data_IF_345095104046
#
_entry.id   IF_345095104046
#
_cell.length_a   1.000
_cell.length_b   1.000
_cell.length_c   1.000
_cell.angle_alpha   90.00
_cell.angle_beta   90.00
_cell.angle_gamma   90.00
#
_symmetry.space_group_name_H-M   'P 1'
#
loop_
_entity.id
_entity.type
_entity.pdbx_description
1 polymer ?
#
# COMPACT_ATOMS: atom_id res chain seq x y z
N UNK A 1 34.02 3.75 -11.21
CA UNK A 1 33.53 2.88 -12.01
C UNK A 1 32.34 2.46 -11.59
N UNK A 2 31.14 2.18 -13.02
CA UNK A 2 30.10 1.60 -12.65
C UNK A 2 29.96 0.44 -12.94
N UNK A 3 29.40 -0.53 -11.88
CA UNK A 3 29.08 -2.06 -12.49
C UNK A 3 28.16 -2.25 -13.22
N UNK A 4 28.86 -2.00 -14.82
CA UNK A 4 27.96 -2.67 -15.74
C UNK A 4 27.34 -4.07 -15.74
N UNK A 5 26.24 -4.38 -15.35
CA UNK A 5 25.91 -5.40 -14.87
C UNK A 5 25.74 -6.05 -16.44
N UNK A 6 26.59 -7.37 -16.49
CA UNK A 6 26.21 -8.31 -18.11
C UNK A 6 24.58 -8.24 -18.40
N UNK A 7 24.28 -8.25 -19.74
CA UNK A 7 22.87 -8.59 -20.50
C UNK A 7 22.58 -10.02 -19.70
N UNK A 8 21.14 -9.57 -19.53
CA UNK A 8 20.58 -10.76 -18.31
C UNK A 8 20.92 -12.25 -18.90
N UNK A 9 20.99 -13.34 -17.99
CA UNK A 9 21.34 -14.54 -18.28
C UNK A 9 20.96 -15.25 -19.53
N UNK A 10 20.38 -14.82 -20.14
CA UNK A 10 19.58 -16.17 -21.65
C UNK A 10 20.30 -17.43 -21.10
N UNK A 11 20.81 -17.72 -20.26
CA UNK A 11 21.29 -19.07 -20.32
C UNK A 11 20.14 -19.97 -19.28
N UNK A 12 19.53 -18.77 -18.64
CA UNK A 12 18.19 -19.59 -17.65
C UNK A 12 16.98 -19.94 -19.00
N UNK A 13 16.83 -19.51 -19.93
CA UNK A 13 15.96 -19.60 -20.63
C UNK A 13 16.50 -20.73 -22.05
N UNK A 14 17.47 -20.95 -22.17
CA UNK A 14 18.18 -22.00 -23.37
C UNK A 14 17.48 -22.84 -23.70
N UNK A 15 16.80 -23.99 -22.58
CA UNK A 15 16.32 -25.33 -22.83
C UNK A 15 14.98 -24.91 -23.23
N UNK A 16 14.26 -23.10 -23.05
CA UNK A 16 13.28 -23.90 -23.22
C UNK A 16 12.51 -22.65 -24.75
N UNK A 17 14.11 -22.12 -24.90
CA UNK A 17 13.85 -21.00 -26.09
C UNK A 17 14.43 -21.76 -27.95
N UNK A 18 14.63 -23.20 -27.62
CA UNK A 18 14.43 -23.42 -29.00
C UNK A 18 13.36 -23.85 -29.46
N UNK A 19 12.23 -24.09 -28.43
CA UNK A 19 10.86 -24.71 -28.83
C UNK A 19 9.82 -23.73 -29.38
N UNK A 20 10.31 -22.30 -29.33
CA UNK A 20 9.25 -21.52 -29.41
C UNK A 20 9.73 -20.17 -30.30
N UNK A 21 10.54 -20.64 -31.46
CA UNK A 21 11.07 -19.67 -32.76
C UNK A 21 10.50 -19.59 -34.21
N UNK A 22 9.37 -19.88 -33.95
CA UNK A 22 8.54 -20.10 -35.21
C UNK A 22 7.06 -19.34 -35.15
N UNK A 23 6.63 -18.85 -34.24
CA UNK A 23 5.77 -17.48 -34.11
C UNK A 23 5.53 -16.39 -34.66
N UNK A 24 5.16 -15.46 -35.44
CA UNK A 24 4.44 -14.39 -35.50
C UNK A 24 4.74 -13.61 -34.07
N UNK A 25 5.59 -12.03 -34.19
CA UNK A 25 4.96 -11.23 -32.97
C UNK A 25 4.36 -10.60 -33.14
N UNK A 26 3.06 -10.68 -31.98
CA UNK A 26 1.63 -10.43 -31.77
C UNK A 26 1.26 -8.93 -32.28
N UNK A 27 1.17 -8.14 -32.47
CA UNK A 27 0.66 -7.03 -32.58
C UNK A 27 0.35 -6.30 -31.58
N UNK A 28 0.41 -5.54 -30.68
CA UNK A 28 -0.14 -5.07 -29.78
C UNK A 28 -1.21 -4.20 -29.46
N UNK A 29 -2.39 -4.83 -29.07
CA UNK A 29 -3.63 -3.96 -28.96
C UNK A 29 -3.50 -2.61 -28.73
N UNK A 30 -3.72 -1.84 -29.47
CA UNK A 30 -3.61 -0.08 -28.99
C UNK A 30 -4.43 0.46 -27.61
N UNK A 31 -5.36 -0.78 -27.33
CA UNK A 31 -6.11 -0.73 -25.66
C UNK A 31 -5.13 -0.63 -24.96
N UNK A 32 -4.65 -1.77 -25.04
CA UNK A 32 -3.74 -2.83 -23.72
C UNK A 32 -2.67 -1.98 -23.54
N UNK A 33 -1.92 -1.18 -25.17
CA UNK A 33 -1.01 -0.50 -24.55
C UNK A 33 -1.30 0.72 -23.92
N UNK A 34 -2.24 1.54 -24.11
CA UNK A 34 -2.67 2.43 -23.48
C UNK A 34 -3.01 2.49 -22.01
N UNK A 35 -3.53 1.41 -21.64
CA UNK A 35 -4.07 0.82 -19.84
C UNK A 35 -2.39 0.51 -19.18
N UNK A 36 -1.69 0.01 -20.28
CA UNK A 36 -0.07 -0.42 -19.46
C UNK A 36 0.40 1.15 -19.34
N UNK A 37 0.45 2.31 -19.69
CA UNK A 37 0.46 3.56 -19.88
C UNK A 37 2.08 3.47 -19.69
N UNK A 38 3.07 3.60 -18.61
CA UNK A 38 4.72 3.87 -18.84
C UNK A 38 5.09 2.27 -17.91
N UNK A 39 4.62 1.30 -17.72
CA UNK A 39 4.45 -0.16 -17.89
C UNK A 39 5.28 -0.59 -18.61
N UNK A 40 6.35 -1.44 -18.30
CA UNK A 40 6.90 -2.22 -19.11
C UNK A 40 6.04 -3.79 -19.41
N UNK A 41 6.26 -4.00 -20.85
CA UNK A 41 5.18 -5.16 -20.95
C UNK A 41 6.20 -6.37 -21.40
N UNK A 42 6.39 -7.51 -21.39
CA UNK A 42 6.38 -8.62 -21.75
C UNK A 42 5.91 -8.69 -22.91
N UNK A 43 7.33 -9.12 -24.29
CA UNK A 43 6.78 -9.49 -25.40
C UNK A 43 7.83 -10.43 -26.15
N UNK A 44 7.21 -11.39 -25.90
CA UNK A 44 8.02 -13.09 -26.52
C UNK A 44 7.23 -13.54 -27.17
N UNK A 45 7.60 -14.66 -28.44
CA UNK A 45 6.50 -14.86 -29.28
C UNK A 45 5.21 -14.94 -29.48
N UNK A 46 4.07 -15.51 -29.10
CA UNK A 46 3.12 -14.88 -29.05
C UNK A 46 2.37 -14.48 -27.76
N UNK A 47 2.93 -14.15 -27.00
CA UNK A 47 3.05 -12.89 -25.87
C UNK A 47 3.21 -11.70 -25.72
N UNK A 48 2.04 -11.02 -25.24
CA UNK A 48 2.34 -9.95 -25.17
C UNK A 48 1.36 -9.38 -23.76
N UNK A 49 2.15 -9.48 -22.44
CA UNK A 49 1.62 -9.34 -21.13
C UNK A 49 2.17 -7.81 -20.54
N UNK A 50 0.94 -7.56 -19.85
CA UNK A 50 1.41 -6.68 -18.46
C UNK A 50 2.03 -7.68 -17.87
N UNK A 51 3.71 -7.82 -17.74
CA UNK A 51 3.85 -8.25 -17.09
C UNK A 51 5.91 -8.18 -17.36
N UNK A 52 6.67 -8.34 -15.82
CA UNK A 52 7.86 -8.04 -15.93
C UNK A 52 8.42 -8.77 -14.77
N UNK A 53 9.87 -9.28 -15.41
CA UNK A 53 10.49 -10.09 -14.20
C UNK A 53 11.19 -9.28 -12.90
N UNK A 54 11.03 -8.87 -12.11
CA UNK A 54 11.98 -8.12 -10.83
C UNK A 54 13.02 -8.42 -10.60
N UNK A 55 13.27 -9.60 -10.28
CA UNK A 55 14.37 -11.07 -10.28
C UNK A 55 13.97 -11.83 -10.97
N UNK A 56 15.63 -13.13 -11.79
CA UNK A 56 14.64 -14.10 -12.52
C UNK A 56 13.41 -15.44 -12.04
N UNK A 57 13.09 -15.11 -10.25
CA UNK A 57 11.86 -15.59 -9.92
C UNK A 57 10.86 -15.04 -8.96
N UNK A 58 11.50 -13.88 -9.61
CA UNK A 58 10.03 -12.98 -9.00
C UNK A 58 9.57 -11.88 -10.30
N UNK A 59 7.80 -12.35 -10.44
CA UNK A 59 7.37 -11.51 -11.58
C UNK A 59 6.40 -10.88 -11.08
N UNK A 60 6.15 -9.55 -11.91
CA UNK A 60 5.18 -8.29 -11.25
C UNK A 60 4.80 -8.79 -12.76
N UNK A 61 3.32 -8.08 -12.43
CA UNK A 61 2.47 -8.60 -13.29
C UNK A 61 1.14 -7.46 -13.35
N UNK A 62 -0.11 -7.29 -13.79
CA UNK A 62 -1.62 -6.75 -14.34
C UNK A 62 -2.11 -8.04 -13.89
N UNK A 63 -3.33 -7.25 -13.27
CA UNK A 63 -5.07 -8.56 -13.31
C UNK A 63 -4.90 -9.71 -14.22
N UNK A 64 -4.82 -10.84 -14.17
CA UNK A 64 -5.28 -11.57 -15.01
C UNK A 64 -6.81 -12.12 -14.63
N UNK A 65 -7.26 -11.46 -15.92
CA UNK A 65 -8.67 -10.72 -16.47
C UNK A 65 -9.42 -12.20 -17.26
N UNK A 66 -10.50 -12.77 -16.96
CA UNK A 66 -11.61 -13.44 -17.92
C UNK A 66 -12.75 -12.86 -17.93
N UNK A 67 -13.19 -11.59 -17.65
CA UNK A 67 -14.30 -10.33 -17.80
C UNK A 67 -14.06 -9.92 -18.94
N UNK A 68 -14.87 -8.67 -19.17
CA UNK A 68 -14.78 -7.93 -20.71
C UNK A 68 -13.33 -7.40 -20.07
N UNK A 69 -12.97 -7.14 -18.77
CA UNK A 69 -11.72 -6.31 -18.67
C UNK A 69 -10.46 -6.38 -19.45
N UNK A 70 -10.85 -8.43 -19.71
CA UNK A 70 -9.87 -8.85 -20.57
C UNK A 70 -9.28 -7.90 -22.48
N UNK A 71 -10.17 -7.38 -22.25
CA UNK A 71 -9.62 -6.07 -23.95
C UNK A 71 -8.74 -5.60 -23.33
N UNK A 72 -8.44 -4.77 -22.54
CA UNK A 72 -7.24 -3.74 -21.85
C UNK A 72 -6.38 -4.18 -20.92
N UNK A 73 -6.57 -5.68 -20.33
CA UNK A 73 -5.89 -6.25 -19.15
C UNK A 73 -5.28 -7.48 -19.70
N UNK A 74 -3.93 -8.14 -19.18
CA UNK A 74 -3.80 -9.85 -19.46
C UNK A 74 -5.08 -10.36 -19.56
N UNK A 75 -5.30 -11.13 -20.51
CA UNK A 75 -6.48 -12.40 -20.64
C UNK A 75 -5.86 -13.68 -19.35
N UNK A 76 -6.20 -14.00 -18.85
CA UNK A 76 -6.58 -14.86 -17.70
C UNK A 76 -5.65 -16.61 -18.61
N UNK A 77 -6.30 -16.42 -19.75
CA UNK A 77 -5.80 -17.37 -20.26
C UNK A 77 -4.64 -17.51 -20.65
N UNK A 78 -3.92 -16.42 -21.05
CA UNK A 78 -2.60 -15.86 -22.00
C UNK A 78 -1.61 -16.20 -20.88
N UNK A 79 -1.85 -15.39 -19.54
CA UNK A 79 -0.86 -15.45 -18.29
C UNK A 79 -0.84 -17.18 -17.69
N UNK A 80 -1.89 -17.86 -17.75
CA UNK A 80 -1.72 -19.09 -17.47
C UNK A 80 -0.65 -20.20 -18.88
N UNK A 81 -0.94 -20.03 -19.88
CA UNK A 81 -0.28 -20.11 -21.09
C UNK A 81 1.24 -19.71 -20.57
N UNK A 82 1.42 -18.65 -20.58
CA UNK A 82 2.77 -18.33 -20.47
C UNK A 82 3.71 -19.08 -19.18
N UNK A 83 2.58 -19.14 -17.95
CA UNK A 83 3.38 -19.58 -16.76
C UNK A 83 3.58 -21.32 -16.94
N UNK A 84 2.74 -21.85 -17.51
CA UNK A 84 2.29 -23.14 -17.73
C UNK A 84 3.94 -23.70 -18.67
N UNK A 85 4.31 -22.61 -20.00
CA UNK A 85 4.90 -22.64 -20.82
C UNK A 85 6.87 -23.12 -20.31
N UNK A 86 6.37 -21.97 -19.35
CA UNK A 86 7.74 -20.94 -18.98
C UNK A 86 8.76 -21.85 -17.85
N UNK A 87 7.47 -21.54 -16.69
CA UNK A 87 7.55 -22.48 -15.60
C UNK A 87 6.57 -23.72 -15.32
N UNK A 88 7.14 -24.62 -15.97
CA UNK A 88 6.12 -25.76 -15.66
C UNK A 88 6.17 -26.18 -14.45
N UNK A 89 5.02 -26.86 -13.57
CA UNK A 89 4.59 -27.04 -11.97
C UNK A 89 5.91 -25.96 -11.08
N UNK A 90 6.53 -24.71 -11.38
CA UNK A 90 7.31 -24.25 -10.57
C UNK A 90 6.63 -22.84 -10.51
N UNK A 91 5.39 -22.61 -10.30
CA UNK A 91 4.98 -21.18 -10.32
C UNK A 91 3.61 -20.96 -9.33
N UNK A 92 4.34 -20.13 -8.30
CA UNK A 92 2.71 -19.58 -7.86
C UNK A 92 2.28 -18.26 -8.20
N UNK A 93 0.95 -17.91 -7.85
CA UNK A 93 0.35 -16.84 -8.26
C UNK A 93 -0.27 -16.10 -7.01
N UNK A 94 0.40 -14.68 -6.54
CA UNK A 94 0.10 -14.03 -5.40
C UNK A 94 -0.98 -13.07 -5.72
N UNK A 95 -1.86 -13.04 -5.18
CA UNK A 95 -3.16 -11.57 -4.98
C UNK A 95 -3.47 -10.45 -4.19
N UNK A 96 -3.33 -9.40 -4.55
CA UNK A 96 -2.73 -8.57 -3.28
C UNK A 96 -3.83 -7.47 -3.59
N UNK A 97 -5.39 -8.40 -4.26
CA UNK A 97 -6.43 -7.76 -4.47
C UNK A 97 -7.33 -7.96 -3.31
N UNK A 98 -7.84 -7.22 -2.29
CA UNK A 98 -9.44 -7.60 -1.92
C UNK A 98 -10.59 -7.34 -2.64
N UNK A 99 -10.42 -6.51 -3.56
CA UNK A 99 -11.58 -6.33 -4.32
C UNK A 99 -11.99 -7.31 -5.38
N UNK A 100 -10.93 -8.35 -5.88
CA UNK A 100 -11.28 -9.59 -6.67
C UNK A 100 -10.61 -10.70 -6.24
N UNK A 101 -10.89 -11.86 -6.54
CA UNK A 101 -10.62 -13.46 -6.32
C UNK A 101 -11.12 -14.34 -7.68
N UNK A 102 -9.73 -15.08 -7.69
CA UNK A 102 -10.04 -16.62 -8.01
C UNK A 102 -9.73 -17.64 -7.83
N UNK A 103 -10.58 -18.66 -8.18
CA UNK A 103 -10.05 -20.26 -7.29
C UNK A 103 -8.76 -20.79 -7.83
N UNK A 104 -7.79 -21.54 -7.09
CA UNK A 104 -6.60 -22.20 -7.19
C UNK A 104 -6.86 -23.26 -9.08
N UNK A 105 -7.76 -23.18 -9.43
CA UNK A 105 -8.57 -24.12 -10.39
C UNK A 105 -7.91 -23.30 -11.79
N UNK A 106 -8.22 -21.59 -11.69
CA UNK A 106 -7.84 -21.34 -13.15
C UNK A 106 -6.24 -21.37 -13.63
N UNK A 107 -5.68 -21.70 -12.53
CA UNK A 107 -4.14 -21.84 -13.20
C UNK A 107 -3.63 -23.51 -12.33
N UNK A 108 -4.37 -24.40 -13.45
CA UNK A 108 -3.89 -25.67 -13.34
C UNK A 108 -3.75 -26.36 -11.84
N UNK A 109 -4.36 -25.91 -10.82
CA UNK A 109 -4.14 -26.38 -9.54
C UNK A 109 -2.60 -25.85 -8.57
N UNK A 110 -2.68 -25.20 -9.37
CA UNK A 110 -1.13 -24.49 -8.94
C UNK A 110 -1.37 -23.65 -7.65
N UNK A 111 -0.12 -23.21 -6.96
CA UNK A 111 -0.65 -22.62 -5.78
C UNK A 111 -1.42 -20.99 -5.86
N UNK A 112 -2.70 -20.27 -5.61
CA UNK A 112 -2.72 -19.12 -5.55
C UNK A 112 -3.12 -18.38 -3.97
N UNK A 113 -2.46 -17.92 -3.52
CA UNK A 113 -2.25 -17.41 -2.46
C UNK A 113 -2.51 -15.54 -2.34
N UNK A 114 -3.18 -15.35 -1.39
CA UNK A 114 -4.05 -14.26 -1.40
C UNK A 114 -3.02 -13.26 0.14
N UNK A 115 -2.89 -11.81 -0.55
CA UNK A 115 -2.43 -10.79 0.65
C UNK A 115 -3.22 -9.80 0.33
N UNK A 116 -4.34 -9.76 1.09
CA UNK A 116 -5.50 -8.21 0.33
C UNK A 116 -5.37 -7.73 1.46
N UNK A 117 -4.80 -6.24 0.16
CA UNK A 117 -5.06 -5.22 0.87
C UNK A 117 -5.63 -3.94 -0.36
N UNK A 118 -6.63 -2.61 0.31
CA UNK A 118 -7.68 -2.02 -0.58
C UNK A 118 -6.28 -1.37 -1.73
N UNK A 119 -6.82 -0.89 -2.68
CA UNK A 119 -6.28 -0.21 -4.04
C UNK A 119 -5.96 1.64 -3.13
N UNK A 120 -4.52 1.81 -3.79
CA UNK A 120 -4.14 3.10 -3.16
C UNK A 120 -4.46 3.58 -1.85
N UNK A 121 -4.18 2.28 -1.23
CA UNK A 121 -3.64 1.89 0.12
C UNK A 121 -2.04 1.48 0.38
N UNK A 122 -1.39 2.20 1.78
CA UNK A 122 -0.42 1.63 2.21
C UNK A 122 -1.10 -0.71 3.10
N UNK A 123 -0.65 -1.37 2.82
CA UNK A 123 -0.88 -2.62 3.28
C UNK A 123 -0.78 -2.42 5.11
N UNK A 124 -1.93 -2.93 5.58
CA UNK A 124 -1.60 -3.53 6.78
C UNK A 124 0.04 -4.02 7.03
N UNK A 125 0.86 -3.79 8.19
CA UNK A 125 2.13 -3.82 8.87
C UNK A 125 2.39 -5.51 8.80
N UNK A 126 1.79 -5.95 9.49
CA UNK A 126 1.82 -7.31 9.43
C UNK A 126 1.14 -8.10 8.00
N UNK A 127 0.80 -8.29 7.32
CA UNK A 127 0.33 -8.20 5.91
C UNK A 127 2.01 -8.41 5.36
N UNK A 128 2.56 -7.44 5.19
CA UNK A 128 4.22 -7.70 4.99
C UNK A 128 4.89 -8.82 5.16
N UNK A 129 5.01 -9.04 6.39
CA UNK A 129 5.93 -9.93 6.40
C UNK A 129 5.36 -11.57 6.47
N UNK A 130 4.05 -11.53 6.68
CA UNK A 130 3.33 -12.73 6.48
C UNK A 130 3.46 -13.29 4.74
N UNK A 131 3.77 -12.05 4.46
CA UNK A 131 3.91 -11.92 2.28
C UNK A 131 5.32 -12.49 2.21
N UNK A 132 5.84 -12.09 2.84
CA UNK A 132 7.55 -12.33 2.90
C UNK A 132 7.92 -13.46 2.94
N UNK A 133 7.76 -14.19 3.73
CA UNK A 133 7.76 -15.63 4.71
C UNK A 133 7.16 -16.20 3.30
N UNK A 134 6.07 -16.30 3.43
CA UNK A 134 5.06 -16.97 2.60
C UNK A 134 6.21 -17.27 1.01
N UNK A 135 6.53 -15.93 0.56
CA UNK A 135 7.29 -15.84 -0.52
C UNK A 135 8.22 -16.33 -0.79
N UNK A 136 9.39 -16.18 0.53
CA UNK A 136 10.46 -17.13 0.74
C UNK A 136 10.47 -18.45 0.66
N UNK A 137 9.63 -18.98 1.94
CA UNK A 137 9.27 -20.60 1.83
C UNK A 137 9.08 -20.95 0.60
N UNK A 138 8.20 -20.31 0.00
CA UNK A 138 7.38 -20.66 -1.73
C UNK A 138 9.09 -21.03 -2.44
N UNK A 139 9.54 -20.06 -2.52
CA UNK A 139 11.22 -20.28 -3.31
C UNK A 139 11.74 -21.00 -3.13
N UNK A 140 12.18 -20.93 -1.73
CA UNK A 140 13.16 -21.40 -1.01
C UNK A 140 13.16 -23.26 -1.28
N UNK A 141 11.76 -23.97 -1.68
CA UNK A 141 11.20 -25.15 -1.70
C UNK A 141 11.95 -25.78 -2.82
N UNK A 142 12.23 -24.77 -3.57
CA UNK A 142 12.61 -25.31 -5.36
C UNK A 142 13.32 -24.10 -5.81
N UNK A 143 15.05 -24.63 -6.16
CA UNK A 143 15.69 -23.51 -6.94
C UNK A 143 14.83 -23.07 -8.08
N UNK A 144 13.93 -23.72 -8.69
CA UNK A 144 13.26 -22.98 -10.10
C UNK A 144 12.12 -22.96 -9.57
N UNK A 145 11.86 -22.40 -8.52
CA UNK A 145 10.05 -22.10 -8.08
C UNK A 145 9.85 -20.28 -8.91
N UNK A 146 9.04 -19.83 -9.07
CA UNK A 146 8.67 -18.89 -9.51
C UNK A 146 7.71 -18.06 -8.86
N UNK A 147 7.69 -16.95 -8.50
CA UNK A 147 6.37 -16.25 -7.69
C UNK A 147 5.97 -15.23 -8.61
N UNK A 148 4.79 -15.12 -9.21
CA UNK A 148 3.37 -14.59 -9.87
C UNK A 148 2.78 -13.74 -9.19
N UNK A 149 3.34 -11.88 -9.21
CA UNK A 149 2.99 -11.25 -7.66
C UNK A 149 2.11 -9.80 -8.66
N UNK A 150 0.83 -10.18 -8.04
CA UNK A 150 -0.14 -8.92 -8.99
C UNK A 150 -1.05 -7.97 -8.12
N UNK A 151 -1.53 -7.43 -8.17
CA UNK A 151 -2.57 -6.37 -7.94
C UNK A 151 -3.54 -6.24 -9.50
N UNK A 152 -4.29 -5.17 -9.16
CA UNK A 152 -4.74 -4.27 -10.32
C UNK A 152 -4.06 -3.83 -11.52
N UNK A 153 -3.29 -2.88 -11.28
CA UNK A 153 -1.91 -2.38 -12.58
C UNK A 153 -1.06 -2.96 -12.62
N UNK A 154 -0.60 -3.97 -11.16
CA UNK A 154 1.14 -4.49 -11.23
C UNK A 154 2.25 -2.94 -10.63
N UNK A 155 1.78 -2.28 -9.97
CA UNK A 155 2.25 -1.04 -9.69
C UNK A 155 2.37 -0.63 -8.20
N UNK A 156 1.71 -0.23 -7.61
CA UNK A 156 1.86 0.35 -6.20
C UNK A 156 1.42 -0.71 -5.40
N UNK A 157 0.67 -1.60 -5.46
CA UNK A 157 0.69 -2.53 -4.26
C UNK A 157 1.89 -3.48 -4.53
N UNK A 158 1.80 -4.04 -5.90
CA UNK A 158 2.29 -4.85 -5.99
C UNK A 158 4.12 -4.81 -5.60
N UNK A 159 4.33 -3.60 -6.25
CA UNK A 159 5.56 -2.64 -5.63
C UNK A 159 6.27 -2.72 -4.46
N UNK A 160 5.10 -2.61 -3.74
CA UNK A 160 5.83 -2.33 -2.32
C UNK A 160 5.69 -3.57 -1.60
N UNK A 161 5.03 -4.74 -1.67
CA UNK A 161 4.95 -5.94 -1.36
C UNK A 161 6.56 -6.57 -1.82
N UNK A 162 6.75 -6.47 -3.19
CA UNK A 162 8.00 -7.23 -3.73
C UNK A 162 9.34 -6.23 -2.79
N UNK A 163 8.96 -4.25 -3.00
CA UNK A 163 10.41 -3.96 -2.34
C UNK A 163 10.26 -4.58 -0.79
N UNK A 164 9.41 -4.68 0.01
CA UNK A 164 9.48 -5.32 1.19
C UNK A 164 10.12 -6.58 0.88
N UNK A 165 9.76 -7.18 -0.14
CA UNK A 165 10.38 -8.94 0.01
C UNK A 165 11.62 -8.83 -0.61
N UNK A 166 12.35 -7.33 -1.45
CA UNK A 166 14.00 -7.35 -2.18
C UNK A 166 14.62 -7.28 -0.51
N UNK A 167 14.08 -6.36 0.73
CA UNK A 167 14.56 -5.90 1.54
C UNK A 167 14.57 -7.39 2.50
N UNK A 168 13.59 -8.56 2.54
CA UNK A 168 13.55 -9.10 3.46
C UNK A 168 14.94 -10.44 3.00
N UNK A 169 14.42 -11.11 1.86
CA UNK A 169 16.00 -11.64 0.96
C UNK A 169 17.02 -10.92 1.00
N UNK A 170 17.12 -10.04 1.54
CA UNK A 170 18.87 -9.43 1.23
C UNK A 170 19.38 -9.10 -0.06
N UNK A 171 18.54 -9.02 -1.01
CA UNK A 171 18.70 -8.40 -2.17
C UNK A 171 18.58 -6.88 -2.71
N UNK A 172 18.04 -6.27 -1.32
CA UNK A 172 18.42 -4.72 -1.66
C UNK A 172 18.99 -4.55 0.43
N UNK A 173 19.79 -3.25 0.55
CA UNK A 173 20.01 -3.16 1.71
C UNK A 173 19.18 -2.15 2.39
N UNK A 174 18.32 -1.01 1.25
CA UNK A 174 17.93 0.08 2.02
C UNK A 174 16.35 -0.06 1.09
N UNK A 175 15.48 0.53 1.91
CA UNK A 175 14.25 0.71 1.13
C UNK A 175 14.26 1.73 -0.06
N UNK A 176 14.97 2.66 -0.18
CA UNK A 176 15.25 3.32 -1.65
C UNK A 176 15.85 2.76 -2.66
N UNK A 177 16.74 1.65 -2.18
CA UNK A 177 17.42 0.39 -3.33
C UNK A 177 16.10 -0.06 -3.69
N UNK A 178 15.72 -0.75 -2.89
CA UNK A 178 14.35 -1.67 -3.42
C UNK A 178 13.40 -1.15 -4.06
N UNK A 179 12.69 0.59 -3.81
CA UNK A 179 12.22 1.46 -5.15
C UNK A 179 12.14 1.37 -6.08
N UNK A 180 14.05 1.55 -6.35
CA UNK A 180 14.46 2.02 -7.26
C UNK A 180 14.50 0.76 -8.31
N UNK A 181 15.05 -0.35 -7.82
CA UNK A 181 14.90 -1.88 -8.55
C UNK A 181 13.26 -2.26 -9.23
N UNK A 182 12.53 -2.12 -8.32
CA UNK A 182 10.90 -2.23 -8.71
C UNK A 182 10.98 -1.14 -9.83
N UNK A 183 11.39 0.15 -9.33
CA UNK A 183 10.77 1.09 -10.54
C UNK A 183 11.49 0.80 -11.60
N UNK A 184 12.75 0.64 -11.69
CA UNK A 184 13.42 0.30 -12.87
C UNK A 184 13.11 -0.74 -13.60
N UNK A 185 12.70 -2.06 -13.04
CA UNK A 185 12.00 -3.46 -13.87
C UNK A 185 10.81 -3.09 -14.21
N UNK A 186 9.97 -2.24 -13.15
CA UNK A 186 8.36 -2.36 -13.77
C UNK A 186 8.16 -1.41 -14.62
N UNK A 187 8.77 -0.02 -14.93
CA UNK A 187 8.52 0.90 -15.36
C UNK A 187 9.26 2.09 -16.28
N UNK A 188 9.28 2.58 -17.38
CA UNK A 188 10.19 3.09 -18.78
C UNK A 188 10.37 4.19 -17.85
N UNK A 189 9.56 5.10 -16.81
CA UNK A 189 10.10 6.41 -15.97
C UNK A 189 10.46 6.07 -14.42
N UNK A 190 10.53 4.30 -14.23
CA UNK A 190 11.25 4.41 -12.97
C UNK A 190 10.38 4.98 -11.85
N UNK A 191 9.39 5.20 -12.16
CA UNK A 191 7.93 5.34 -11.44
C UNK A 191 7.31 3.75 -10.73
N UNK A 192 7.70 3.63 -10.05
CA UNK A 192 6.74 2.18 -9.65
C UNK A 192 6.23 2.62 -8.11
N UNK A 193 6.23 2.76 -7.25
CA UNK A 193 5.93 2.85 -6.27
C UNK A 193 5.99 4.59 -5.79
N UNK A 194 4.99 5.28 -6.00
CA UNK A 194 4.62 6.50 -5.70
C UNK A 194 3.82 7.55 -4.60
N UNK A 195 2.69 6.15 -4.23
CA UNK A 195 2.25 6.72 -3.30
C UNK A 195 3.25 6.92 -1.72
N UNK A 196 3.11 8.19 -0.92
CA UNK A 196 4.04 8.49 0.08
C UNK A 196 3.61 7.51 0.84
N UNK A 197 2.32 6.79 1.37
CA UNK A 197 2.13 5.88 2.62
C UNK A 197 2.80 4.59 2.63
N UNK A 198 2.60 4.26 1.00
CA UNK A 198 3.29 3.06 0.62
C UNK A 198 4.90 2.96 0.87
N UNK A 199 5.80 4.19 0.23
CA UNK A 199 7.30 4.28 0.31
C UNK A 199 7.63 4.03 1.82
N UNK A 200 6.54 5.26 2.20
CA UNK A 200 6.48 5.28 4.35
C UNK A 200 6.54 3.43 5.01
N UNK A 201 5.61 2.87 3.98
CA UNK A 201 5.46 1.45 4.65
C UNK A 201 6.57 0.62 4.83
N UNK A 202 6.98 0.44 3.19
CA UNK A 202 8.70 -0.08 2.84
C UNK A 202 9.91 0.15 3.82
N UNK A 203 9.80 1.24 4.14
CA UNK A 203 10.93 2.31 5.30
C UNK A 203 10.57 1.76 7.03
N UNK A 204 8.99 1.77 7.11
CA UNK A 204 8.59 0.90 8.52
C UNK A 204 9.57 -0.49 7.91
N UNK A 205 9.33 -1.46 6.78
CA UNK A 205 9.70 -2.53 7.26
C UNK A 205 11.57 -2.92 7.12
N UNK A 206 12.40 -2.08 6.12
CA UNK A 206 13.71 -1.67 6.59
C UNK A 206 13.53 -1.47 7.95
N UNK A 207 13.39 -0.42 8.67
CA UNK A 207 13.47 -0.15 10.30
C UNK A 207 13.57 -1.32 11.31
N UNK A 208 12.73 -2.26 10.88
CA UNK A 208 12.06 -3.70 11.41
C UNK A 208 13.00 -4.51 11.57
N UNK A 209 13.27 -4.36 9.90
CA UNK A 209 14.28 -6.13 9.96
C UNK A 209 16.00 -5.39 10.85
N UNK A 210 15.67 -4.15 10.52
CA UNK A 210 17.20 -3.47 11.25
C UNK A 210 17.23 -3.64 12.55
N UNK A 211 16.11 -3.68 13.16
CA UNK A 211 16.34 -3.73 14.72
C UNK A 211 16.44 -5.22 15.21
N UNK A 212 17.05 -5.65 15.74
CA UNK A 212 17.70 -7.09 16.07
C UNK A 212 17.05 -7.57 17.35
N UNK A 213 16.11 -6.22 18.11
CA UNK A 213 14.68 -6.83 18.63
C UNK A 213 13.46 -7.10 18.44
N UNK A 214 13.36 -7.02 16.79
CA UNK A 214 12.43 -7.27 15.66
C UNK A 214 12.13 -8.59 15.40
N UNK A 215 11.28 -9.16 16.54
CA UNK A 215 10.56 -10.62 16.03
C UNK A 215 9.43 -9.82 15.33
N UNK A 216 8.84 -10.63 14.28
CA UNK A 216 7.91 -10.07 12.67
C UNK A 216 6.74 -10.27 14.09
N UNK A 217 6.56 -11.91 14.51
CA UNK A 217 5.61 -12.40 15.44
C UNK A 217 5.50 -11.61 16.79
N UNK A 218 6.14 -11.07 17.23
CA UNK A 218 6.31 -10.63 18.90
C UNK A 218 6.33 -9.11 18.88
N UNK A 219 6.53 -8.46 17.42
CA UNK A 219 6.43 -6.86 17.35
C UNK A 219 5.50 -6.29 18.16
N UNK A 220 4.31 -6.63 17.85
CA UNK A 220 2.67 -6.33 18.51
C UNK A 220 3.05 -6.18 20.00
N UNK A 221 3.61 -7.46 20.87
CA UNK A 221 3.39 -7.71 21.85
C UNK A 221 4.75 -6.81 22.92
N UNK A 222 5.54 -6.26 22.30
CA UNK A 222 6.41 -5.41 22.37
C UNK A 222 5.73 -4.05 23.24
N UNK A 223 6.48 -3.90 24.66
CA UNK A 223 5.35 -3.00 25.50
C UNK A 223 5.72 -1.52 24.91
N UNK A 224 5.00 -0.37 24.25
CA UNK A 224 5.72 0.64 24.01
C UNK A 224 4.23 1.86 24.82
N UNK A 225 4.56 2.82 24.47
CA UNK A 225 3.55 4.19 25.22
C UNK A 225 3.10 4.16 23.77
N UNK A 226 1.50 3.90 24.69
CA UNK A 226 0.28 4.36 23.99
C UNK A 226 -0.25 5.70 24.01
N UNK A 227 0.37 6.22 22.13
CA UNK A 227 -0.21 7.85 22.05
C UNK A 227 -1.61 7.92 21.20
N UNK A 228 -2.07 9.27 22.09
CA UNK A 228 -3.47 9.25 21.38
C UNK A 228 -3.05 10.44 20.55
N UNK A 229 -4.23 10.91 19.34
CA UNK A 229 -4.05 12.00 18.82
C UNK A 229 -4.63 12.86 19.52
N UNK A 230 -4.25 14.09 19.46
CA UNK A 230 -4.65 15.12 20.41
C UNK A 230 -5.44 16.46 19.23
N UNK A 231 -4.37 16.26 18.19
CA UNK A 231 -5.17 17.56 17.28
C UNK A 231 -3.99 17.42 16.30
N UNK A 232 -4.61 17.66 14.75
CA UNK A 232 -4.17 17.89 13.30
C UNK A 232 -4.34 19.62 12.96
N UNK A 233 -3.44 20.06 12.82
CA UNK A 233 -3.23 21.08 12.03
C UNK A 233 -2.93 21.30 10.77
N UNK A 234 -3.97 21.37 9.97
CA UNK A 234 -4.15 21.41 8.43
C UNK A 234 -3.53 22.92 7.92
N UNK A 235 -2.60 23.58 7.14
CA UNK A 235 -1.96 24.32 6.49
C UNK A 235 -2.28 24.46 5.23
N UNK A 236 -2.91 25.99 4.59
CA UNK A 236 -3.76 26.05 3.56
C UNK A 236 -4.88 25.19 3.14
N UNK A 237 -5.98 26.19 3.26
CA UNK A 237 -7.11 25.51 3.10
C UNK A 237 -7.41 25.05 1.20
N UNK A 238 -7.98 23.36 1.52
CA UNK A 238 -8.06 22.81 0.12
C UNK A 238 -9.39 23.42 -0.67
N UNK A 239 -8.82 23.33 -1.88
CA UNK A 239 -10.35 23.90 -2.17
C UNK A 239 -10.80 22.62 -3.38
N UNK A 240 -11.65 22.52 -2.77
CA UNK A 240 -13.11 21.31 -2.95
C UNK A 240 -14.38 21.23 -2.97
N UNK A 241 -14.78 22.82 -2.84
CA UNK A 241 -16.49 23.21 -2.99
C UNK A 241 -16.85 22.60 -4.25
N UNK A 242 -17.90 22.50 -3.99
CA UNK A 242 -18.56 22.05 -5.29
C UNK A 242 -20.05 22.90 -5.67
N UNK A 243 -19.85 24.03 -5.03
CA UNK A 243 -20.30 25.52 -5.18
C UNK A 243 -20.04 25.98 -6.22
N UNK A 244 -20.50 26.11 -7.86
CA UNK A 244 -19.57 27.03 -8.54
C UNK A 244 -18.93 28.34 -8.30
N UNK A 245 -18.05 28.83 -8.87
CA UNK A 245 -17.02 30.28 -8.34
C UNK A 245 -16.76 30.23 -6.87
N UNK A 246 -17.05 29.42 -6.27
CA UNK A 246 -16.78 29.53 -4.73
C UNK A 246 -15.21 28.60 -4.59
N UNK A 247 -14.40 28.64 -3.96
CA UNK A 247 -12.58 28.04 -2.99
C UNK A 247 -13.33 27.56 -2.03
N UNK A 248 -12.24 26.95 -1.72
CA UNK A 248 -12.08 26.66 0.24
C UNK A 248 -12.92 24.55 0.11
N UNK A 249 -13.20 24.63 1.18
CA UNK A 249 -13.84 23.35 1.92
C UNK A 249 -14.73 23.14 3.10
N UNK A 250 -15.27 22.17 3.26
CA UNK A 250 -16.21 21.91 4.62
C UNK A 250 -15.13 20.33 5.02
N UNK A 251 -13.99 20.40 6.02
CA UNK A 251 -13.00 19.76 6.03
C UNK A 251 -13.90 18.77 6.98
N UNK A 252 -13.55 17.57 6.69
CA UNK A 252 -13.71 16.51 7.94
C UNK A 252 -12.83 15.33 8.20
N UNK A 253 -12.38 14.83 8.99
CA UNK A 253 -11.30 14.03 10.11
C UNK A 253 -11.80 12.71 9.88
N UNK A 254 -11.55 11.33 9.06
CA UNK A 254 -12.11 10.04 9.53
C UNK A 254 -10.51 9.78 9.72
N UNK A 255 -10.61 9.01 11.69
CA UNK A 255 -9.29 7.89 11.28
C UNK A 255 -9.64 6.40 11.11
N UNK A 256 -8.64 5.85 10.52
CA UNK A 256 -9.78 4.36 10.22
C UNK A 256 -8.42 3.60 10.51
N UNK A 257 -8.38 2.52 11.49
CA UNK A 257 -7.59 0.99 11.55
C UNK A 257 -7.80 0.28 10.59
N UNK A 258 -6.64 -0.33 10.15
CA UNK A 258 -7.13 -0.91 9.07
C UNK A 258 -6.20 -2.73 9.60
N UNK A 259 -6.96 -3.62 9.45
CA UNK A 259 -6.45 -5.01 9.15
C UNK A 259 -6.46 -5.28 8.27
N UNK A 260 -6.07 -6.86 8.33
CA UNK A 260 -5.99 -7.68 7.09
C UNK A 260 -6.99 -7.94 6.39
N UNK A 261 -8.28 -7.23 6.84
CA UNK A 261 -9.70 -8.13 6.50
C UNK A 261 -10.74 -7.05 6.34
N UNK A 262 -10.31 -5.82 6.87
CA UNK A 262 -11.55 -4.71 6.88
C UNK A 262 -10.31 -3.60 7.23
N UNK A 263 -11.09 -2.32 6.62
CA UNK A 263 -10.79 -0.61 7.03
C UNK A 263 -11.95 -0.87 7.81
N UNK A 264 -11.51 -0.15 8.65
CA UNK A 264 -13.00 0.47 9.55
C UNK A 264 -12.25 1.74 9.89
N UNK A 265 -12.98 3.18 9.53
CA UNK A 265 -13.37 4.05 10.07
C UNK A 265 -14.23 3.96 11.84
N UNK A 266 -13.51 4.60 12.74
CA UNK A 266 -13.53 4.61 14.37
C UNK A 266 -13.78 5.49 14.98
N UNK A 267 -13.16 6.80 13.87
CA UNK A 267 -13.35 8.02 15.38
C UNK A 267 -13.58 9.15 14.02
N UNK A 268 -14.27 9.95 13.89
CA UNK A 268 -14.55 10.88 12.75
C UNK A 268 -15.06 12.66 13.82
N UNK A 269 -14.05 13.34 13.28
CA UNK A 269 -14.16 14.92 13.72
C UNK A 269 -14.23 15.85 12.98
N UNK A 270 -14.99 16.95 12.91
CA UNK A 270 -15.44 18.36 12.05
C UNK A 270 -14.24 18.95 12.31
N UNK A 271 -13.76 20.08 11.61
CA UNK A 271 -12.91 20.80 12.05
C UNK A 271 -13.82 21.84 12.96
N UNK A 272 -12.93 21.60 14.25
CA UNK A 272 -12.98 22.94 14.92
C UNK A 272 -12.68 24.35 14.84
N UNK A 273 -11.82 24.73 14.19
CA UNK A 273 -11.92 25.83 14.19
C UNK A 273 -11.50 25.92 12.19
N UNK A 274 -11.90 26.70 11.41
CA UNK A 274 -11.45 27.46 10.38
C UNK A 274 -11.15 28.67 10.21
N UNK A 275 -10.12 29.00 9.91
CA UNK A 275 -9.63 30.85 10.08
C UNK A 275 -9.25 30.69 8.57
N UNK A 276 -9.87 31.53 7.96
CA UNK A 276 -9.77 31.90 6.41
C UNK A 276 -8.32 32.39 6.47
N UNK A 277 -8.43 33.77 7.44
CA UNK A 277 -7.07 34.76 7.25
C UNK A 277 -5.91 34.23 6.99
N UNK A 278 -5.47 33.12 8.25
CA UNK A 278 -4.58 32.34 8.52
C UNK A 278 -4.28 30.89 7.53
N UNK A 279 -5.47 30.86 6.91
CA UNK A 279 -5.65 29.80 6.03
C UNK A 279 -5.33 28.40 6.66
N UNK A 280 -5.96 28.01 7.56
CA UNK A 280 -5.70 27.16 8.82
C UNK A 280 -6.62 26.84 9.51
N UNK A 281 -6.94 25.08 9.09
CA UNK A 281 -7.93 24.36 9.63
C UNK A 281 -7.24 23.68 10.66
N UNK A 282 -8.33 23.38 12.30
CA UNK A 282 -8.02 22.39 13.19
C UNK A 282 -9.01 21.52 13.62
N UNK A 283 -8.73 20.18 13.69
CA UNK A 283 -9.18 19.46 14.45
C UNK A 283 -8.68 18.68 15.74
N UNK A 284 -9.42 19.79 16.59
CA UNK A 284 -9.12 18.52 17.96
C UNK A 284 -9.68 17.78 18.35
N UNK A 285 -9.07 16.39 19.37
CA UNK A 285 -9.58 15.20 18.84
C UNK A 285 -9.46 14.67 20.09
N UNK A 286 -10.67 14.05 20.75
CA UNK A 286 -10.87 13.85 22.45
C UNK A 286 -10.22 12.63 22.90
N UNK A 287 -8.35 12.77 22.50
CA UNK A 287 -7.69 11.54 23.05
C UNK A 287 -7.67 10.57 22.92
N UNK A 288 -7.94 10.12 21.46
CA UNK A 288 -8.30 9.16 21.09
C UNK A 288 -7.43 7.96 20.76
N UNK A 289 -6.93 6.88 21.76
CA UNK A 289 -5.97 6.15 21.60
C UNK A 289 -5.82 5.33 20.27
N UNK A 290 -4.47 5.43 19.70
CA UNK A 290 -4.52 4.95 18.30
C UNK A 290 -3.25 3.82 18.62
N UNK A 291 -3.26 2.41 17.54
CA UNK A 291 -2.84 1.42 17.93
C UNK A 291 -2.24 1.09 15.98
N UNK A 292 -1.26 0.56 16.49
CA UNK A 292 -0.90 -0.45 14.96
C UNK A 292 -1.00 0.46 13.82
N UNK A 293 -1.46 -0.08 12.54
CA UNK A 293 -1.80 0.89 11.31
C UNK A 293 -3.44 1.29 11.33
N UNK A 294 -2.71 2.85 11.15
CA UNK A 294 -3.92 3.73 11.59
C UNK A 294 -3.80 4.49 9.49
N UNK A 295 -4.96 4.90 9.69
CA UNK A 295 -5.30 6.08 8.55
C UNK A 295 -6.43 6.93 8.64
N UNK A 296 -5.69 8.27 8.49
CA UNK A 296 -6.21 9.79 8.54
C UNK A 296 -6.19 9.95 7.28
N UNK A 297 -8.22 10.12 7.27
CA UNK A 297 -8.21 10.46 5.93
C UNK A 297 -9.07 12.00 6.01
N UNK A 298 -9.22 12.96 5.38
CA UNK A 298 -9.77 14.05 5.31
C UNK A 298 -10.74 13.93 3.98
N UNK A 299 -11.64 14.67 4.30
CA UNK A 299 -12.97 14.70 3.40
C UNK A 299 -13.34 16.36 3.30
N UNK A 300 -14.14 16.88 2.23
CA UNK A 300 -14.93 17.64 2.08
C UNK A 300 -16.37 16.89 2.38
N UNK A 301 -17.07 17.59 3.33
CA UNK A 301 -18.84 17.28 3.65
C UNK A 301 -19.14 17.09 2.37
N UNK A 302 -20.04 16.02 2.74
CA UNK A 302 -20.82 15.05 1.60
C UNK A 302 -19.94 14.59 0.28
N UNK A 303 -18.65 14.59 0.40
CA UNK A 303 -18.35 14.14 -0.86
C UNK A 303 -17.90 13.06 -0.55
N UNK A 304 -17.94 11.58 -1.81
CA UNK A 304 -18.09 10.34 -2.10
C UNK A 304 -16.38 10.45 -2.10
N UNK A 305 -15.42 11.29 -1.96
CA UNK A 305 -14.05 10.76 -2.28
C UNK A 305 -13.00 12.17 -1.32
N UNK A 306 -12.06 10.96 -0.51
CA UNK A 306 -11.61 11.49 0.23
C UNK A 306 -10.67 12.67 -0.50
N UNK A 307 -9.94 14.26 0.02
CA UNK A 307 -9.37 14.95 0.00
C UNK A 307 -8.16 14.45 -0.27
N UNK A 308 -7.75 13.64 0.32
CA UNK A 308 -6.09 13.49 1.09
C UNK A 308 -6.17 12.56 2.07
N UNK A 309 -5.11 11.57 2.68
CA UNK A 309 -4.69 10.77 3.47
C UNK A 309 -3.60 10.54 4.19
N UNK A 310 -3.39 10.19 5.14
CA UNK A 310 -1.77 9.63 5.65
C UNK A 310 -2.34 8.34 6.68
N UNK A 311 -1.30 7.57 6.05
CA UNK A 311 -0.97 6.45 6.67
C UNK A 311 -0.24 6.19 7.22
N UNK A 312 -0.35 5.98 8.95
CA UNK A 312 1.38 5.74 9.78
C UNK A 312 1.40 4.44 10.63
N UNK A 313 2.09 4.13 11.29
CA UNK A 313 2.00 2.77 12.33
C UNK A 313 2.75 2.84 13.10
N UNK A 314 1.91 3.63 13.95
CA UNK A 314 1.69 4.00 15.49
C UNK A 314 2.66 3.33 16.27
N UNK A 315 3.26 2.24 16.19
CA UNK A 315 4.52 1.49 17.05
C UNK A 315 6.01 2.38 16.45
N UNK A 316 5.77 2.84 14.72
CA UNK A 316 7.81 3.32 14.53
C UNK A 316 7.19 4.74 14.66
N UNK A 317 6.14 5.28 14.75
CA UNK A 317 5.38 6.57 14.95
C UNK A 317 5.88 7.11 17.00
N UNK A 318 5.57 6.31 17.73
CA UNK A 318 6.06 5.94 19.19
C UNK A 318 7.38 6.10 19.19
N UNK A 319 8.21 4.98 18.82
CA UNK A 319 10.05 4.88 18.23
C UNK A 319 10.29 5.86 17.88
N UNK A 320 9.65 7.08 17.24
CA UNK A 320 10.58 8.01 16.67
C UNK A 320 10.41 9.23 17.20
N UNK A 321 9.29 9.58 18.09
CA UNK A 321 9.03 10.50 18.67
C UNK A 321 9.85 10.60 20.31
N UNK A 322 9.84 9.50 20.79
CA UNK A 322 10.15 8.97 21.60
C UNK A 322 11.90 9.53 21.97
N UNK A 323 12.66 9.20 20.59
CA UNK A 323 13.79 9.53 20.00
C UNK A 323 14.02 10.80 20.31
N UNK A 324 13.09 11.89 20.23
CA UNK A 324 13.35 13.20 19.98
C UNK A 324 12.08 14.05 21.52
N UNK A 325 12.63 13.53 22.75
CA UNK A 325 11.36 14.13 23.68
C UNK A 325 11.19 15.77 23.86
N UNK A 326 12.34 16.48 23.23
CA UNK A 326 13.16 17.90 23.08
C UNK A 326 11.97 18.48 22.16
N UNK A 327 11.89 17.50 20.71
CA UNK A 327 10.80 18.83 19.96
C UNK A 327 9.29 18.65 20.27
N UNK A 328 8.74 17.87 21.19
CA UNK A 328 7.57 17.41 21.50
C UNK A 328 7.02 16.31 20.56
N UNK A 329 5.86 15.92 21.01
CA UNK A 329 5.09 14.75 19.89
C UNK A 329 4.16 15.13 18.83
N UNK A 330 5.04 15.57 17.96
CA UNK A 330 4.49 16.21 16.78
C UNK A 330 4.91 15.37 15.64
N UNK A 331 4.45 15.38 14.51
CA UNK A 331 4.85 15.17 12.93
C UNK A 331 4.23 16.21 12.18
N UNK A 332 4.61 16.94 11.41
CA UNK A 332 4.78 17.27 9.93
C UNK A 332 4.78 16.47 9.25
N UNK A 333 3.50 16.34 8.01
CA UNK A 333 3.81 16.25 6.63
C UNK A 333 3.51 17.25 5.79
N UNK A 334 4.27 17.68 4.77
CA UNK A 334 4.28 18.28 3.90
C UNK A 334 3.54 17.62 2.44
N UNK A 335 3.27 18.56 1.99
CA UNK A 335 1.99 18.03 0.43
C UNK A 335 2.86 16.87 0.50
N UNK A 336 4.09 16.72 -0.30
CA UNK A 336 4.55 15.85 -1.10
C UNK A 336 4.35 14.57 -0.43
N UNK A 337 4.47 14.41 0.88
CA UNK A 337 4.43 13.53 2.08
C UNK A 337 2.91 12.92 2.02
N UNK A 338 2.29 13.70 1.72
CA UNK A 338 1.10 13.32 1.98
C UNK A 338 0.01 12.63 0.91
N UNK A 339 -0.69 11.38 0.50
CA UNK A 339 -1.56 10.80 -0.40
C UNK A 339 -2.69 11.48 -1.03
N UNK A 340 -2.61 11.64 -2.35
CA UNK A 340 -3.59 12.29 -3.17
C UNK A 340 -2.76 13.92 -3.76
N UNK A 341 -2.63 14.39 -2.35
CA UNK A 341 -2.32 15.69 -2.18
C UNK A 341 -0.74 16.33 -3.33
N UNK A 342 0.06 14.57 -2.99
CA UNK A 342 1.32 14.74 -4.05
C UNK A 342 0.94 15.05 -5.31
N UNK A 343 0.08 14.26 -5.87
CA UNK A 343 -0.37 14.02 -6.99
C UNK A 343 -0.53 15.21 -7.68
N UNK A 344 -1.54 16.50 -7.02
CA UNK A 344 -1.51 17.65 -7.61
C UNK A 344 -0.48 18.52 -7.57
N UNK A 345 -0.36 18.67 -9.09
CA UNK A 345 1.14 19.00 -9.60
C UNK A 345 0.19 20.55 -10.52
N UNK A 346 -0.63 20.62 -10.22
CA UNK A 346 -1.10 22.40 -11.29
C UNK A 346 -1.46 22.53 -9.65
N UNK A 347 -1.72 22.46 -8.72
CA UNK A 347 -2.18 22.81 -7.54
C UNK A 347 -3.61 23.64 -7.29
N UNK A 348 -4.14 22.89 -8.19
CA UNK A 348 -5.84 23.04 -8.34
C UNK A 348 -6.63 22.73 -6.57
N UNK A 349 -6.22 22.08 -5.83
CA UNK A 349 -6.29 21.41 -4.90
C UNK A 349 -5.90 22.10 -4.05
N UNK A 350 -4.56 22.00 -3.68
CA UNK A 350 -4.07 21.98 -2.15
C UNK A 350 -2.89 23.08 -2.73
N UNK A 351 -2.68 24.00 -2.16
CA UNK A 351 -1.93 24.60 -2.24
C UNK A 351 0.13 24.44 -2.41
N UNK A 352 0.77 25.40 -2.82
CA UNK A 352 2.63 24.57 -3.24
C UNK A 352 3.10 24.69 -1.53
N UNK A 353 2.38 24.91 -0.63
CA UNK A 353 3.05 24.98 0.85
C UNK A 353 2.24 24.09 1.84
N UNK A 354 1.06 23.70 1.53
CA UNK A 354 -0.03 22.87 2.07
C UNK A 354 0.84 21.62 3.25
N UNK A 355 0.37 21.65 4.27
CA UNK A 355 0.98 21.15 5.23
C UNK A 355 -0.13 20.46 6.18
N UNK A 356 0.23 19.05 7.26
CA UNK A 356 -0.53 18.48 8.03
C UNK A 356 0.62 18.23 9.33
N UNK A 357 0.19 19.13 10.03
CA UNK A 357 0.46 18.62 11.38
C UNK A 357 0.04 17.89 12.91
N UNK A 358 0.57 16.52 13.22
CA UNK A 358 -0.41 15.84 14.04
C UNK A 358 0.48 15.65 15.55
N UNK A 359 -0.24 16.43 16.00
CA UNK A 359 0.06 16.64 17.48
C UNK A 359 -0.22 15.48 18.51
N UNK A 360 0.61 14.53 18.90
CA UNK A 360 0.04 13.81 19.79
C UNK A 360 0.19 13.50 21.29
N UNK A 361 0.09 13.04 22.24
CA UNK A 361 -0.51 12.33 23.73
C UNK A 361 0.34 11.29 23.73
N UNK A 362 1.17 11.31 24.89
CA UNK A 362 1.32 9.66 25.79
C UNK A 362 0.46 9.42 26.58
N UNK A 363 -0.62 8.22 26.29
CA UNK A 363 -1.76 8.28 27.27
C UNK A 363 -0.86 7.17 28.65
N UNK A 364 -0.62 7.35 29.83
CA UNK A 364 0.29 7.08 31.04
C UNK A 364 -0.83 6.01 31.55
N UNK A 365 -2.01 5.90 31.12
CA UNK A 365 -2.77 4.65 31.72
C UNK A 365 -2.78 3.17 30.89
N UNK A 366 -2.76 2.51 31.87
CA UNK A 366 -2.68 1.18 31.26
C UNK A 366 -4.24 0.53 30.69
N UNK A 367 -4.06 1.69 29.20
CA UNK A 367 -5.37 0.99 28.37
C UNK A 367 -5.34 -0.57 27.83
N UNK A 368 -6.48 -1.46 28.00
CA UNK A 368 -6.17 -2.71 28.24
C UNK A 368 -6.25 -3.08 26.60
N UNK A 369 -5.10 -3.81 26.81
CA UNK A 369 -4.71 -4.34 25.16
C UNK A 369 -5.70 -4.89 24.50
N UNK A 370 -7.31 -5.56 25.09
CA UNK A 370 -7.94 -5.75 24.58
C UNK A 370 -9.19 -4.70 23.64
N UNK A 371 -8.87 -3.67 24.12
CA UNK A 371 -9.35 -2.72 23.48
C UNK A 371 -8.50 -1.98 22.44
N UNK A 372 -6.85 -1.91 22.69
CA UNK A 372 -6.00 -1.79 21.67
C UNK A 372 -6.16 -2.52 20.19
N UNK A 373 -6.33 -4.10 20.49
CA UNK A 373 -5.67 -4.87 19.73
C UNK A 373 -6.62 -5.90 18.85
N UNK A 374 -8.21 -5.31 18.99
CA UNK A 374 -9.14 -5.95 18.17
C UNK A 374 -8.55 -6.72 17.35
N UNK A 375 -8.54 -8.11 17.77
CA UNK A 375 -8.76 -9.39 17.25
C UNK A 375 -9.55 -10.22 18.39
N UNK A 376 -10.75 -9.65 18.29
CA UNK A 376 -11.71 -10.78 18.89
C UNK A 376 -12.69 -11.45 17.46
N UNK A 377 -13.09 -12.21 17.64
CA UNK A 377 -13.78 -13.32 16.59
C UNK A 377 -14.92 -12.22 16.39
N UNK A 378 -15.50 -12.02 14.91
CA UNK A 378 -16.29 -11.19 14.48
C UNK A 378 -17.62 -10.51 15.08
N UNK A 379 -18.27 -11.43 15.86
CA UNK A 379 -19.29 -11.49 16.50
C UNK A 379 -19.13 -10.54 17.60
N UNK A 380 -18.38 -10.02 18.26
CA UNK A 380 -17.91 -9.23 19.42
C UNK A 380 -17.61 -7.80 19.59
N UNK A 381 -17.10 -7.48 18.11
CA UNK A 381 -16.54 -6.39 17.41
C UNK A 381 -18.19 -5.29 16.93
N UNK A 382 -19.29 -6.30 16.73
CA UNK A 382 -20.66 -5.48 15.95
C UNK A 382 -21.30 -4.92 17.70
N UNK A 383 -21.38 -5.30 18.80
CA UNK A 383 -21.77 -5.14 19.94
C UNK A 383 -20.88 -3.67 20.63
N UNK A 384 -20.16 -3.65 20.65
CA UNK A 384 -18.81 -2.69 20.82
C UNK A 384 -19.35 -1.46 20.19
N UNK A 385 -19.16 -1.56 18.71
CA UNK A 385 -19.73 -0.42 17.59
C UNK A 385 -21.51 0.12 17.65
N UNK A 386 -22.24 -0.25 18.55
CA UNK A 386 -23.48 0.11 18.84
C UNK A 386 -23.45 0.70 20.19
N UNK A 387 -22.57 0.34 20.99
CA UNK A 387 -22.29 1.29 22.20
C UNK A 387 -21.44 2.35 22.05
N UNK A 388 -20.71 2.22 21.11
CA UNK A 388 -19.58 3.53 20.99
C UNK A 388 -20.43 4.69 19.72
N UNK A 389 -21.51 4.40 18.92
CA UNK A 389 -22.36 4.77 17.92
C UNK A 389 -23.28 6.00 19.01
N UNK A 390 -23.85 5.12 19.97
CA UNK A 390 -24.88 5.52 20.79
C UNK A 390 -24.17 6.56 21.45
N UNK A 391 -22.80 6.54 21.91
CA UNK A 391 -22.18 7.66 22.87
C UNK A 391 -22.38 8.93 21.46
N UNK A 392 -21.25 8.75 20.32
CA UNK A 392 -21.25 9.83 19.65
C UNK A 392 -22.71 10.38 19.46
N UNK A 393 -23.73 9.56 18.94
CA UNK A 393 -24.71 10.06 18.53
C UNK A 393 -25.09 11.38 20.09
N UNK A 394 -25.02 10.97 21.30
CA UNK A 394 -25.42 11.94 22.37
C UNK A 394 -24.71 12.82 22.25
N UNK A 395 -23.58 12.85 22.09
CA UNK A 395 -22.75 13.87 21.88
C UNK A 395 -23.08 15.01 20.93
N UNK A 396 -23.74 14.57 19.91
CA UNK A 396 -24.36 15.54 18.99
C UNK A 396 -25.65 16.17 18.93
N UNK A 397 -26.32 15.65 19.72
CA UNK A 397 -27.73 16.69 20.41
C UNK A 397 -27.48 17.61 21.18
N UNK A 398 -26.63 17.62 21.52
CA UNK A 398 -25.84 18.97 23.14
C UNK A 398 -25.02 19.68 22.81
#
# INVERSE_FOLDING_TARGET
PKPTQPPFPVSHFLPYFSIVLSLAMPATSKIKAIVSKKKRRFEFGSFDLDLSYILTNIIAMGYPSEKLEALYRNKLSDVKEFLDTVHPRNYAVINLCIERKYPPSKFGGQPVLCFEFADHCAPPFKLIHQFCTAVGTYLDANPQAVAAIHCKAGKGRTGTMISCYLLYSGYCRTANEAERVFGNKRTHDGKGVTIPSQKRYIKYYERALNNPKFDPETIYMAPRPVMSLKRVVMHGIPSFSTIPGTKGCDPCLGISVFSQSSTRTVYFARATIVDGDKALVIFDVEKFPLFQDVNFVFFHRNSKTKMCSVALNMMFVADELAAKPEKGYKLEFKRRDIDKACKDKEYRHFARDFSLDFEFVVLNESVPVSAAYGVTSGEQADKNVEAGSTAAAAAATT
#
